data_IF_008940090520
#
_entry.id   IF_008940090520
#
_cell.length_a   1.000
_cell.length_b   1.000
_cell.length_c   1.000
_cell.angle_alpha   90.00
_cell.angle_beta   90.00
_cell.angle_gamma   90.00
#
_symmetry.space_group_name_H-M   'P 1'
#
loop_
_entity.id
_entity.type
_entity.pdbx_description
1 polymer ?
#
# COMPACT_ATOMS: atom_id res chain seq x y z
N UNK A 1 -15.26 25.25 10.54
CA UNK A 1 -14.54 24.91 11.06
C UNK A 1 -13.19 25.72 10.41
N UNK A 2 -12.28 25.93 12.24
CA UNK A 2 -11.25 26.70 11.89
C UNK A 2 -10.23 26.04 11.28
N UNK A 3 -9.33 26.67 10.69
CA UNK A 3 -7.89 25.73 10.20
C UNK A 3 -7.43 25.36 11.17
N UNK A 4 -6.87 25.74 12.63
CA UNK A 4 -6.22 25.09 13.72
C UNK A 4 -7.16 23.76 13.71
N UNK A 5 -8.13 23.26 13.79
CA UNK A 5 -8.65 22.08 13.59
C UNK A 5 -8.17 20.79 12.88
N UNK A 6 -7.77 21.62 11.37
CA UNK A 6 -7.71 20.88 10.61
C UNK A 6 -6.02 20.58 10.58
N UNK A 7 -5.31 21.88 10.83
CA UNK A 7 -3.86 21.64 11.36
C UNK A 7 -3.38 20.50 12.60
N UNK A 8 -4.49 20.55 13.52
CA UNK A 8 -4.00 19.85 15.17
C UNK A 8 -4.51 17.92 13.96
N UNK A 9 -5.59 18.11 13.58
CA UNK A 9 -5.99 16.66 12.73
C UNK A 9 -4.50 15.74 11.71
N UNK A 10 -4.14 16.63 10.84
CA UNK A 10 -3.21 16.38 10.40
C UNK A 10 -2.14 16.43 11.13
N UNK A 11 -1.90 16.93 12.13
CA UNK A 11 -0.71 16.87 13.26
C UNK A 11 -1.13 15.09 14.00
N UNK A 12 -1.86 15.04 14.41
CA UNK A 12 -2.40 13.82 14.84
C UNK A 12 -2.07 12.59 13.68
N UNK A 13 -2.48 13.01 13.28
CA UNK A 13 -2.02 11.26 11.81
C UNK A 13 -0.46 11.10 11.58
N UNK A 14 0.17 12.11 11.90
CA UNK A 14 1.71 12.20 11.91
C UNK A 14 2.34 12.17 12.93
N UNK A 15 1.86 11.80 14.72
CA UNK A 15 2.18 11.59 15.42
C UNK A 15 3.22 10.23 15.56
N UNK A 16 4.50 11.47 15.25
CA UNK A 16 5.74 10.04 16.13
C UNK A 16 6.46 9.71 15.50
N UNK A 17 6.96 9.45 14.22
CA UNK A 17 7.93 8.96 13.35
C UNK A 17 8.87 9.64 12.20
N UNK A 18 9.68 9.90 12.55
CA UNK A 18 10.89 10.71 11.23
C UNK A 18 10.81 9.97 10.45
N UNK A 19 10.51 10.59 9.90
CA UNK A 19 10.56 10.14 7.80
C UNK A 19 11.81 10.35 7.28
N UNK A 20 12.61 9.36 6.61
CA UNK A 20 13.31 9.16 5.89
C UNK A 20 13.32 9.23 4.90
N UNK A 21 13.55 10.29 4.14
CA UNK A 21 13.78 10.73 2.63
C UNK A 21 14.99 10.31 1.87
N UNK A 22 15.27 9.21 1.32
CA UNK A 22 16.53 9.50 0.51
C UNK A 22 16.29 9.71 -0.86
N UNK A 23 17.06 10.88 -0.78
CA UNK A 23 17.37 11.93 -1.82
C UNK A 23 18.17 11.90 -3.10
N UNK A 24 17.80 11.26 -4.42
CA UNK A 24 18.85 10.71 -5.58
C UNK A 24 18.81 11.93 -6.48
N UNK A 25 20.10 12.38 -6.34
CA UNK A 25 20.40 13.65 -7.44
C UNK A 25 21.77 13.36 -8.58
N UNK A 26 21.69 13.83 -9.25
CA UNK A 26 23.37 13.27 -10.75
C UNK A 26 24.24 14.09 -10.33
N UNK A 27 23.84 15.38 -9.93
CA UNK A 27 24.84 16.34 -9.05
C UNK A 27 25.14 16.60 -7.60
N UNK A 28 26.57 16.77 -7.63
CA UNK A 28 26.71 16.53 -6.07
C UNK A 28 26.44 17.33 -5.01
N UNK A 29 26.08 18.36 -5.28
CA UNK A 29 24.27 19.44 -4.51
C UNK A 29 23.67 19.52 -5.32
N UNK A 30 22.71 18.59 -4.58
CA UNK A 30 21.03 19.14 -5.56
C UNK A 30 20.57 20.50 -4.86
N UNK A 31 20.00 21.11 -5.56
CA UNK A 31 19.10 22.14 -5.47
C UNK A 31 17.89 22.09 -4.53
N UNK A 32 18.45 21.96 -3.05
CA UNK A 32 17.42 21.27 -1.88
C UNK A 32 16.17 22.77 -1.92
N UNK A 33 16.34 24.07 -2.27
CA UNK A 33 15.73 25.00 -2.06
C UNK A 33 14.26 25.03 -1.69
N UNK A 34 13.47 24.30 -2.07
CA UNK A 34 12.19 23.55 -2.37
C UNK A 34 11.55 22.57 -0.80
N UNK A 35 13.33 21.97 -0.87
CA UNK A 35 12.90 20.79 0.11
C UNK A 35 13.19 21.40 1.81
N UNK A 36 13.64 22.68 2.21
CA UNK A 36 14.11 22.97 3.70
C UNK A 36 13.50 23.09 4.38
N UNK A 37 12.23 23.60 4.26
CA UNK A 37 10.73 23.85 5.04
C UNK A 37 10.64 21.99 5.61
N UNK A 38 10.63 21.01 4.57
CA UNK A 38 10.49 19.85 4.98
C UNK A 38 11.44 18.94 5.91
N UNK A 39 12.40 19.74 6.10
CA UNK A 39 13.64 19.64 7.38
C UNK A 39 12.94 19.91 8.92
N UNK A 40 12.35 20.75 9.04
CA UNK A 40 11.39 21.34 10.17
C UNK A 40 9.74 20.66 10.25
N UNK A 41 9.12 19.56 9.21
CA UNK A 41 8.32 18.89 9.30
C UNK A 41 8.20 17.55 10.05
N UNK A 42 9.79 17.60 10.57
CA UNK A 42 9.91 15.65 10.62
C UNK A 42 10.12 15.23 9.35
N UNK A 43 10.93 15.39 8.60
CA UNK A 43 11.28 14.78 7.59
C UNK A 43 13.29 14.42 7.64
N UNK A 44 13.65 13.73 7.69
CA UNK A 44 15.91 13.46 7.24
C UNK A 44 15.65 13.16 5.96
N UNK A 45 16.25 14.13 5.72
CA UNK A 45 16.63 14.11 4.00
C UNK A 45 18.27 13.25 4.30
N UNK A 46 17.90 12.41 3.18
CA UNK A 46 19.50 11.86 2.68
C UNK A 46 20.41 12.16 1.41
N UNK A 47 20.99 13.11 1.15
CA UNK A 47 21.28 12.73 -0.30
C UNK A 47 22.45 11.92 -0.80
N UNK A 48 22.16 11.35 -1.70
CA UNK A 48 22.81 10.14 -2.36
C UNK A 48 23.36 10.60 -4.32
N UNK A 49 24.63 11.06 -4.38
CA UNK A 49 24.72 11.05 -5.83
C UNK A 49 24.98 9.82 -6.96
N UNK A 50 23.71 10.09 -7.40
CA UNK A 50 23.77 8.99 -8.73
C UNK A 50 25.27 9.17 -9.41
N UNK A 51 25.86 8.07 -9.84
CA UNK A 51 26.65 7.99 -11.18
C UNK A 51 26.53 6.74 -12.36
N UNK A 52 26.98 7.16 -13.07
CA UNK A 52 26.49 6.29 -14.49
C UNK A 52 26.54 4.58 -14.19
N UNK A 53 27.26 4.04 -13.32
CA UNK A 53 27.59 2.32 -12.56
C UNK A 53 27.44 2.49 -11.46
N UNK A 54 26.77 3.20 -11.01
CA UNK A 54 26.19 3.19 -8.85
C UNK A 54 24.96 2.35 -8.70
N UNK A 55 25.20 1.28 -8.37
CA UNK A 55 24.80 0.09 -7.73
C UNK A 55 23.81 1.37 -6.45
N UNK A 56 22.43 1.37 -6.53
CA UNK A 56 21.31 1.92 -6.16
C UNK A 56 21.44 1.13 -4.40
N UNK A 57 22.24 0.97 -3.70
CA UNK A 57 21.61 0.29 -2.43
C UNK A 57 20.55 1.35 -1.99
N UNK A 58 20.17 1.41 -1.38
CA UNK A 58 18.90 2.26 -0.11
C UNK A 58 19.15 1.76 1.10
N UNK A 59 19.88 2.87 1.66
CA UNK A 59 19.86 2.90 3.21
C UNK A 59 18.85 1.69 3.71
N UNK A 60 19.58 1.25 5.35
CA UNK A 60 18.28 0.84 5.68
C UNK A 60 17.36 1.05 6.13
N UNK A 61 16.71 2.32 6.33
CA UNK A 61 15.16 2.83 7.16
C UNK A 61 15.19 4.19 5.47
N UNK A 62 14.62 3.87 4.67
CA UNK A 62 13.68 4.43 3.56
C UNK A 62 12.25 4.75 3.52
N UNK A 63 11.71 5.51 3.88
CA UNK A 63 10.76 5.92 3.88
C UNK A 63 10.01 6.48 2.54
N UNK A 64 10.45 6.80 1.94
CA UNK A 64 10.47 7.44 0.45
C UNK A 64 11.75 7.75 -0.49
N UNK A 65 11.87 7.86 -1.07
CA UNK A 65 12.93 8.13 -2.70
C UNK A 65 12.31 8.91 -3.24
N UNK A 66 13.35 9.96 -3.60
CA UNK A 66 13.18 11.13 -4.17
C UNK A 66 13.92 11.68 -5.31
N UNK A 67 14.29 11.01 -5.96
CA UNK A 67 14.76 11.71 -7.66
C UNK A 67 14.61 12.95 -8.08
N UNK A 68 15.65 13.65 -8.21
CA UNK A 68 15.81 14.91 -8.54
C UNK A 68 16.32 14.72 -10.33
N UNK A 69 15.58 14.85 -10.84
CA UNK A 69 16.17 15.45 -12.45
C UNK A 69 16.75 16.09 -13.22
N UNK A 70 17.73 17.05 -12.48
CA UNK A 70 18.82 17.60 -12.94
C UNK A 70 19.62 17.56 -14.26
N UNK A 71 19.26 15.91 -14.76
CA UNK A 71 20.68 15.69 -15.16
C UNK A 71 20.05 15.60 -17.00
N UNK A 72 20.42 14.94 -17.53
CA UNK A 72 20.23 14.33 -19.41
C UNK A 72 19.21 13.39 -18.95
N UNK A 73 17.90 13.53 -19.71
CA UNK A 73 16.81 12.58 -20.05
C UNK A 73 17.32 11.40 -19.90
N UNK A 74 18.37 10.83 -20.36
CA UNK A 74 18.37 9.25 -20.49
C UNK A 74 19.06 8.21 -19.53
N UNK A 75 19.78 9.23 -18.96
CA UNK A 75 20.61 9.43 -17.62
C UNK A 75 19.42 8.48 -16.07
N UNK A 76 18.40 9.78 -16.30
CA UNK A 76 17.73 9.69 -15.11
C UNK A 76 16.53 8.83 -15.14
N UNK A 77 16.10 8.16 -16.77
CA UNK A 77 15.08 7.65 -16.63
C UNK A 77 15.75 6.20 -16.30
N UNK A 78 16.83 5.56 -16.88
CA UNK A 78 17.67 4.67 -16.68
C UNK A 78 17.73 4.24 -14.83
N UNK A 79 17.79 5.56 -14.58
CA UNK A 79 17.67 5.57 -12.74
C UNK A 79 16.80 5.18 -12.06
N UNK A 80 15.94 5.69 -12.79
CA UNK A 80 14.45 5.11 -12.07
C UNK A 80 14.25 3.39 -12.15
N UNK A 81 15.09 3.18 -13.74
CA UNK A 81 14.56 1.52 -13.97
C UNK A 81 14.77 0.62 -13.00
N UNK A 82 16.32 1.22 -12.95
CA UNK A 82 17.63 0.71 -11.91
C UNK A 82 17.01 0.53 -10.16
N UNK A 83 16.57 1.67 -9.99
CA UNK A 83 16.22 1.69 -8.67
C UNK A 83 15.00 0.96 -8.30
N UNK A 84 14.31 0.46 -9.61
CA UNK A 84 12.95 -0.11 -9.50
C UNK A 84 13.01 -1.68 -8.99
N UNK A 85 14.38 -2.30 -9.68
CA UNK A 85 14.87 -3.73 -9.32
C UNK A 85 15.09 -3.72 -8.01
N UNK A 86 15.41 -2.79 -6.89
CA UNK A 86 15.81 -3.09 -5.66
C UNK A 86 15.16 -2.46 -4.80
N UNK A 87 13.93 -1.05 -4.87
CA UNK A 87 13.46 -0.67 -4.06
C UNK A 87 12.24 -0.54 -4.74
N UNK A 88 10.97 -1.27 -3.84
CA UNK A 88 9.71 -0.96 -3.60
C UNK A 88 9.09 -0.24 -3.18
N UNK A 89 9.24 0.38 -2.20
CA UNK A 89 9.10 1.76 -1.32
C UNK A 89 8.62 3.00 -2.58
N UNK A 90 7.77 3.76 -2.25
CA UNK A 90 7.32 5.46 -3.10
C UNK A 90 8.53 5.94 -3.69
N UNK A 91 8.42 6.14 -4.55
CA UNK A 91 9.44 6.84 -5.72
C UNK A 91 8.69 8.25 -5.85
N UNK A 92 8.93 9.15 -5.79
CA UNK A 92 8.81 10.37 -6.69
C UNK A 92 9.83 11.30 -7.17
N UNK A 93 9.08 11.91 -8.08
CA UNK A 93 10.46 12.54 -9.21
C UNK A 93 10.36 13.86 -9.18
N UNK A 94 11.31 14.56 -9.03
CA UNK A 94 11.16 16.20 -9.47
C UNK A 94 12.03 16.96 -10.93
N UNK A 95 11.60 17.30 -11.45
CA UNK A 95 12.07 18.10 -12.71
C UNK A 95 11.88 19.48 -12.80
N UNK A 96 12.90 19.73 -13.29
CA UNK A 96 13.17 21.30 -13.63
C UNK A 96 13.04 21.68 -15.41
N UNK A 97 12.47 20.41 -15.77
CA UNK A 97 12.61 20.70 -17.68
C UNK A 97 11.58 19.77 -17.84
N UNK A 98 10.19 19.71 -17.27
CA UNK A 98 9.38 18.55 -17.83
C UNK A 98 8.40 18.92 -19.05
N UNK A 99 8.36 17.71 -19.19
CA UNK A 99 7.24 17.76 -20.77
C UNK A 99 6.87 16.47 -20.33
N UNK A 100 5.52 16.50 -21.54
CA UNK A 100 4.64 15.84 -20.88
C UNK A 100 4.93 14.26 -21.53
N UNK A 101 5.88 14.15 -22.40
CA UNK A 101 6.36 12.70 -22.49
C UNK A 101 7.51 12.45 -21.45
N UNK A 102 7.94 13.16 -20.69
CA UNK A 102 9.07 12.85 -20.04
C UNK A 102 8.07 12.44 -18.33
N UNK A 103 7.13 12.55 -18.41
CA UNK A 103 6.30 12.61 -17.19
C UNK A 103 5.55 11.54 -17.58
N UNK A 104 4.95 11.01 -18.60
CA UNK A 104 4.41 10.19 -18.70
C UNK A 104 4.82 8.95 -18.58
N UNK A 105 6.14 8.67 -19.40
CA UNK A 105 7.75 7.76 -19.31
C UNK A 105 7.71 7.35 -17.87
N UNK A 106 8.06 8.68 -17.23
CA UNK A 106 8.65 8.32 -15.86
C UNK A 106 7.69 7.38 -14.61
N UNK A 107 6.08 7.73 -15.27
CA UNK A 107 5.31 7.13 -14.34
C UNK A 107 5.02 5.94 -15.10
N UNK A 108 5.10 5.31 -16.45
CA UNK A 108 5.31 4.16 -16.98
C UNK A 108 6.75 3.37 -16.36
N UNK A 109 7.35 3.73 -16.21
CA UNK A 109 9.00 2.94 -15.97
C UNK A 109 8.66 3.09 -14.53
N UNK A 110 7.80 3.39 -13.73
CA UNK A 110 7.59 2.99 -12.30
C UNK A 110 7.82 4.04 -10.79
N UNK A 111 7.65 5.26 -11.42
CA UNK A 111 7.20 6.19 -10.56
C UNK A 111 6.26 6.74 -10.06
N UNK A 112 6.27 6.66 -8.66
CA UNK A 112 4.34 6.90 -8.35
C UNK A 112 4.12 8.10 -7.98
N UNK A 113 4.54 9.17 -8.47
CA UNK A 113 4.58 10.72 -8.62
C UNK A 113 5.66 11.45 -9.13
N UNK A 114 5.05 12.47 -10.29
CA UNK A 114 6.23 13.38 -10.92
C UNK A 114 5.62 14.64 -10.66
N UNK A 115 6.46 15.37 -10.04
CA UNK A 115 6.57 16.65 -10.22
C UNK A 115 7.32 17.87 -10.45
N UNK A 116 7.12 18.48 -11.52
CA UNK A 116 7.47 20.06 -11.58
C UNK A 116 8.17 20.99 -10.55
N UNK A 117 9.14 21.00 -10.94
CA UNK A 117 9.91 21.97 -10.04
C UNK A 117 9.30 23.59 -10.62
N UNK A 118 9.54 24.32 -9.81
CA UNK A 118 9.49 25.23 -8.87
C UNK A 118 8.11 24.93 -8.36
N UNK A 119 8.42 23.70 -7.29
CA UNK A 119 7.43 23.34 -6.08
C UNK A 119 6.68 24.06 -5.19
N UNK A 120 6.15 24.57 -4.62
CA UNK A 120 5.60 24.97 -3.45
C UNK A 120 5.74 23.56 -1.73
N UNK A 121 6.74 23.95 -1.20
CA UNK A 121 7.00 23.32 -0.27
C UNK A 121 5.53 22.76 0.82
N UNK A 122 4.39 23.41 0.88
CA UNK A 122 3.23 22.46 1.42
C UNK A 122 2.65 21.40 0.23
N UNK A 123 2.62 22.08 -0.71
CA UNK A 123 2.42 21.03 -2.07
C UNK A 123 2.56 19.74 -1.87
N UNK A 124 4.23 20.04 -2.03
CA UNK A 124 4.98 19.27 -1.94
C UNK A 124 4.71 17.74 -0.59
N UNK A 125 4.85 18.63 0.64
CA UNK A 125 4.99 17.79 1.63
C UNK A 125 3.16 17.30 1.80
N UNK A 126 2.25 17.66 0.93
CA UNK A 126 0.78 17.04 0.49
C UNK A 126 1.10 15.56 -0.06
N UNK A 127 1.94 15.79 -0.91
CA UNK A 127 1.80 14.75 -1.99
C UNK A 127 2.96 13.36 -1.60
N UNK A 128 3.87 14.07 -0.84
CA UNK A 128 5.11 12.88 0.30
C UNK A 128 3.74 12.37 0.79
N UNK A 129 3.32 12.75 1.64
CA UNK A 129 2.12 12.45 2.40
C UNK A 129 1.02 11.52 1.82
N UNK A 130 0.63 12.31 0.90
CA UNK A 130 -0.45 11.12 0.09
C UNK A 130 0.23 9.51 -0.23
N UNK A 131 1.61 9.83 -0.82
CA UNK A 131 2.50 8.90 -1.32
C UNK A 131 2.70 7.64 0.00
N UNK A 132 3.41 7.99 0.89
CA UNK A 132 3.50 7.46 2.13
C UNK A 132 2.17 6.50 2.73
N UNK A 133 1.14 7.46 2.57
CA UNK A 133 -0.08 6.79 3.36
C UNK A 133 -0.94 5.75 2.57
N UNK A 134 -0.43 6.01 0.90
CA UNK A 134 -0.70 4.80 -0.01
C UNK A 134 -0.14 3.50 0.43
N UNK A 135 0.99 3.83 0.21
CA UNK A 135 2.20 2.93 0.61
C UNK A 135 1.87 2.25 2.31
N UNK A 136 2.00 2.95 2.86
CA UNK A 136 1.48 2.18 4.38
C UNK A 136 -0.26 1.43 4.29
N UNK A 137 -1.20 1.68 3.45
CA UNK A 137 -2.30 1.22 3.32
C UNK A 137 -1.65 -0.09 2.30
N UNK A 138 -0.48 -0.05 1.50
CA UNK A 138 -0.75 -1.04 1.03
C UNK A 138 0.46 -1.96 1.52
N UNK A 139 1.30 -1.65 2.54
CA UNK A 139 2.08 -2.22 3.57
C UNK A 139 1.49 -2.49 4.66
N UNK A 140 0.20 -1.63 4.93
CA UNK A 140 -0.68 -2.90 6.07
C UNK A 140 -0.77 -3.91 5.06
N UNK A 141 -0.08 -5.00 5.82
CA UNK A 141 -0.59 -6.56 6.50
C UNK A 141 -2.07 -6.20 7.33
N UNK A 142 -2.74 -6.57 6.34
CA UNK A 142 -4.39 -6.97 7.55
C UNK A 142 -3.76 -6.56 9.09
N UNK A 143 -4.15 -5.84 9.61
CA UNK A 143 -3.35 -5.92 11.27
C UNK A 143 -3.65 -7.71 11.88
N UNK A 144 -2.76 -8.01 11.87
CA UNK A 144 -2.77 -9.63 12.21
C UNK A 144 -3.83 -10.56 13.09
N UNK A 145 -4.75 -9.32 13.66
CA UNK A 145 -5.98 -9.16 13.72
C UNK A 145 -6.79 -8.79 12.84
N UNK A 146 -8.30 -9.32 12.49
CA UNK A 146 -8.94 -8.66 11.86
C UNK A 146 -10.62 -8.88 13.16
N UNK A 147 -10.90 -7.50 13.37
CA UNK A 147 -12.16 -7.74 14.25
C UNK A 147 -13.45 -7.12 13.28
N UNK A 148 -14.74 -7.42 13.41
CA UNK A 148 -15.60 -7.13 13.11
C UNK A 148 -17.07 -7.58 14.18
N UNK A 149 -17.57 -6.81 14.44
CA UNK A 149 -18.78 -6.59 15.98
C UNK A 149 -18.43 -8.55 16.92
N UNK A 150 -18.76 -9.45 17.04
CA UNK A 150 -18.42 -9.71 17.92
C UNK A 150 -17.50 -10.73 17.87
N UNK A 151 -16.98 -11.15 16.07
CA UNK A 151 -16.25 -11.77 15.38
C UNK A 151 -14.21 -11.45 15.64
N UNK A 152 -13.76 -11.99 16.00
CA UNK A 152 -12.18 -11.55 15.64
C UNK A 152 -11.50 -12.84 15.31
N UNK A 153 -10.38 -12.70 13.87
CA UNK A 153 -9.56 -13.47 13.05
C UNK A 153 -8.19 -12.81 13.31
N UNK A 154 -7.30 -13.89 13.75
CA UNK A 154 -6.00 -13.17 14.12
C UNK A 154 -5.07 -14.51 13.33
N UNK A 155 -4.63 -14.12 12.30
CA UNK A 155 -3.22 -14.91 11.38
C UNK A 155 -2.47 -15.34 11.83
N UNK A 156 -1.61 -14.28 12.75
CA UNK A 156 -0.74 -14.85 13.55
C UNK A 156 -0.49 -15.96 14.39
N UNK A 157 -1.64 -16.08 15.28
CA UNK A 157 -2.39 -17.25 16.14
C UNK A 157 -3.06 -18.33 15.32
N UNK A 158 -3.36 -18.18 14.04
CA UNK A 158 -4.62 -18.61 13.32
C UNK A 158 -5.69 -19.06 14.23
N UNK A 159 -6.10 -18.00 14.94
CA UNK A 159 -7.05 -18.26 15.26
C UNK A 159 -8.54 -17.74 15.46
N UNK A 160 -9.69 -18.01 15.21
CA UNK A 160 -10.69 -17.34 15.26
C UNK A 160 -11.76 -17.47 16.02
N UNK A 161 -11.96 -16.45 17.30
CA UNK A 161 -13.06 -15.97 18.40
C UNK A 161 -14.52 -15.62 18.03
N UNK A 162 -15.37 -15.76 18.21
CA UNK A 162 -16.85 -15.06 18.14
C UNK A 162 -17.68 -15.19 19.44
N UNK A 163 -17.81 -14.15 19.95
CA UNK A 163 -18.61 -13.81 21.10
C UNK A 163 -17.39 -14.65 22.58
N UNK A 164 -15.76 -13.58 22.12
CA UNK A 164 -14.91 -14.57 23.27
C UNK A 164 -14.74 -15.96 23.13
N UNK A 165 -15.69 -16.87 22.19
CA UNK A 165 -15.22 -18.59 22.58
C UNK A 165 -14.31 -18.57 21.09
N UNK A 166 -13.14 -19.57 21.00
CA UNK A 166 -12.61 -20.32 20.14
C UNK A 166 -13.48 -21.10 19.11
N UNK A 167 -13.65 -20.52 17.86
CA UNK A 167 -14.50 -21.41 17.05
C UNK A 167 -13.38 -22.02 16.09
N UNK A 168 -13.78 -23.39 16.15
CA UNK A 168 -12.64 -24.48 15.32
C UNK A 168 -12.85 -24.62 14.04
N UNK A 169 -11.82 -24.43 13.11
CA UNK A 169 -11.94 -23.92 11.65
C UNK A 169 -10.29 -24.70 10.93
N UNK A 170 -10.77 -25.36 10.27
CA UNK A 170 -9.48 -25.99 9.20
C UNK A 170 -8.64 -24.76 8.44
N UNK A 171 -7.49 -25.20 8.16
CA UNK A 171 -6.41 -24.26 7.49
C UNK A 171 -7.10 -23.86 6.55
N UNK A 172 -7.79 -24.22 5.52
CA UNK A 172 -8.44 -23.77 4.47
C UNK A 172 -9.52 -22.92 4.36
N UNK A 173 -10.49 -22.91 5.59
CA UNK A 173 -11.61 -22.12 6.24
C UNK A 173 -10.82 -21.36 6.85
N UNK A 174 -9.91 -21.28 7.47
CA UNK A 174 -9.03 -20.06 7.69
C UNK A 174 -8.80 -19.16 6.87
N UNK A 175 -7.87 -19.89 5.93
CA UNK A 175 -7.76 -19.04 4.74
C UNK A 175 -8.84 -18.00 3.62
N UNK A 176 -9.41 -19.27 3.64
CA UNK A 176 -10.87 -18.61 3.06
C UNK A 176 -11.66 -16.84 3.86
N UNK A 177 -12.00 -17.41 5.21
CA UNK A 177 -12.18 -16.55 5.99
C UNK A 177 -11.06 -15.24 5.87
N UNK A 178 -9.94 -15.44 6.13
CA UNK A 178 -9.02 -14.36 6.31
C UNK A 178 -8.82 -13.67 5.05
N UNK A 179 -8.52 -14.23 4.07
CA UNK A 179 -8.94 -13.51 2.49
C UNK A 179 -10.13 -13.05 2.27
N UNK A 180 -11.35 -12.85 2.76
CA UNK A 180 -12.35 -12.18 2.58
C UNK A 180 -12.73 -11.32 3.31
N UNK A 181 -12.41 -11.37 4.65
CA UNK A 181 -12.39 -10.43 5.73
C UNK A 181 -11.34 -9.50 5.26
N UNK A 182 -9.86 -9.68 4.84
CA UNK A 182 -9.09 -8.96 4.20
C UNK A 182 -9.08 -7.99 3.34
N UNK A 183 -10.50 -8.24 2.34
CA UNK A 183 -10.83 -7.43 1.28
C UNK A 183 -12.72 -7.48 1.84
N UNK A 184 -12.80 -7.39 2.96
CA UNK A 184 -14.08 -6.72 3.10
C UNK A 184 -14.75 -5.67 2.49
N UNK A 185 -16.13 -5.53 2.15
CA UNK A 185 -16.76 -4.63 1.22
C UNK A 185 -16.77 -4.37 0.09
N UNK A 186 -15.63 -5.56 -0.45
CA UNK A 186 -15.36 -6.03 -2.22
C UNK A 186 -15.67 -6.98 -2.41
N UNK A 187 -16.76 -7.45 -3.68
CA UNK A 187 -16.84 -8.77 -4.20
C UNK A 187 -15.84 -9.12 -4.69
N UNK A 188 -15.34 -10.81 -4.17
CA UNK A 188 -14.73 -11.17 -4.34
C UNK A 188 -14.86 -12.74 -5.23
N UNK A 189 -14.08 -12.66 -6.67
CA UNK A 189 -14.25 -13.53 -7.67
C UNK A 189 -14.29 -15.22 -6.96
N UNK A 190 -15.15 -16.24 -7.37
CA UNK A 190 -14.59 -17.48 -6.98
C UNK A 190 -13.37 -17.92 -7.32
N UNK A 191 -13.08 -17.16 -8.89
CA UNK A 191 -11.23 -17.39 -9.36
C UNK A 191 -10.29 -16.88 -8.58
N UNK A 192 -10.64 -15.82 -7.85
CA UNK A 192 -10.05 -15.14 -6.85
C UNK A 192 -9.39 -15.71 -5.91
N UNK A 193 -10.45 -16.36 -5.19
CA UNK A 193 -10.81 -17.16 -4.25
C UNK A 193 -9.82 -18.24 -4.28
N UNK A 194 -10.26 -19.02 -5.85
CA UNK A 194 -9.55 -19.50 -6.12
C UNK A 194 -7.73 -20.05 -5.70
N UNK A 195 -7.40 -19.20 -6.47
CA UNK A 195 -6.07 -18.28 -7.28
C UNK A 195 -5.60 -18.37 -5.51
N UNK A 196 -6.09 -17.28 -4.88
CA UNK A 196 -5.76 -17.38 -3.30
C UNK A 196 -5.37 -18.36 -2.74
N UNK A 197 -6.35 -19.68 -2.41
CA UNK A 197 -6.58 -20.43 -1.53
C UNK A 197 -5.41 -21.62 -2.27
N UNK A 198 -5.49 -22.06 -3.62
CA UNK A 198 -4.77 -23.08 -4.14
C UNK A 198 -3.65 -22.93 -5.16
N UNK A 199 -3.13 -21.39 -5.59
CA UNK A 199 -2.50 -20.86 -6.44
C UNK A 199 -2.74 -22.01 -7.71
N UNK A 200 -4.31 -21.59 -8.04
CA UNK A 200 -4.34 -22.36 -9.67
C UNK A 200 -5.49 -22.09 -9.62
N UNK A 201 -6.43 -21.02 -10.73
CA UNK A 201 -7.19 -20.99 -11.47
C UNK A 201 -8.51 -22.00 -11.33
N UNK A 202 -9.78 -21.46 -11.24
CA UNK A 202 -10.92 -22.10 -11.58
C UNK A 202 -11.39 -22.65 -12.48
N UNK A 203 -11.49 -23.86 -12.31
CA UNK A 203 -12.03 -25.02 -13.42
C UNK A 203 -13.11 -25.18 -13.89
N UNK A 204 -14.52 -24.16 -13.34
CA UNK A 204 -16.08 -24.10 -13.21
C UNK A 204 -16.68 -25.47 -12.72
N UNK A 205 -16.15 -26.29 -12.85
CA UNK A 205 -17.01 -27.34 -11.71
C UNK A 205 -16.54 -27.60 -10.23
N UNK A 206 -14.96 -26.69 -9.73
CA UNK A 206 -14.74 -26.98 -7.90
C UNK A 206 -15.84 -26.24 -7.36
N UNK A 207 -16.57 -27.22 -6.16
CA UNK A 207 -17.84 -26.09 -5.69
C UNK A 207 -16.90 -26.42 -4.24
N UNK A 208 -15.89 -26.48 -4.21
CA UNK A 208 -14.77 -26.49 -2.64
C UNK A 208 -14.96 -25.16 -2.03
N UNK A 209 -15.15 -24.25 -2.93
CA UNK A 209 -15.05 -22.69 -1.82
C UNK A 209 -16.95 -22.57 -1.83
N UNK A 210 -17.70 -22.81 -2.65
CA UNK A 210 -19.21 -23.12 -2.00
C UNK A 210 -19.49 -23.32 -0.56
N UNK A 211 -18.91 -25.11 -0.60
CA UNK A 211 -18.94 -25.68 0.43
C UNK A 211 -18.16 -25.67 1.55
N UNK A 212 -17.00 -24.46 1.80
CA UNK A 212 -15.93 -23.93 2.96
C UNK A 212 -16.94 -22.74 3.11
N UNK A 213 -17.45 -22.02 2.68
CA UNK A 213 -18.16 -20.95 2.70
C UNK A 213 -19.82 -21.78 3.85
N UNK A 214 -20.40 -22.31 2.88
CA UNK A 214 -21.23 -23.23 3.75
C UNK A 214 -20.80 -23.53 5.04
N UNK A 215 -19.91 -24.09 5.14
CA UNK A 215 -18.98 -24.48 6.44
C UNK A 215 -18.74 -23.16 7.67
N UNK A 216 -18.01 -22.39 6.92
CA UNK A 216 -17.90 -21.38 7.73
C UNK A 216 -18.91 -20.79 8.14
N UNK A 217 -20.42 -20.50 7.20
CA UNK A 217 -21.67 -20.05 7.55
C UNK A 217 -22.03 -20.73 8.98
N UNK A 218 -22.02 -21.45 9.38
CA UNK A 218 -22.09 -23.14 10.10
C UNK A 218 -21.62 -22.40 11.57
N UNK A 219 -20.61 -22.61 11.02
CA UNK A 219 -19.73 -22.38 12.54
C UNK A 219 -19.39 -20.58 13.02
N UNK A 220 -19.60 -19.43 12.58
CA UNK A 220 -19.68 -18.45 12.88
C UNK A 220 -21.46 -18.08 12.71
N UNK A 221 -22.20 -18.77 12.44
CA UNK A 221 -23.60 -19.01 12.96
C UNK A 221 -24.11 -17.53 11.70
N UNK A 222 -23.84 -17.70 10.51
CA UNK A 222 -24.19 -16.46 10.00
C UNK A 222 -25.15 -17.28 8.90
N UNK A 223 -26.46 -16.36 8.96
CA UNK A 223 -27.54 -17.13 8.08
C UNK A 223 -27.42 -16.77 6.74
N UNK A 224 -27.71 -17.90 5.74
CA UNK A 224 -27.55 -17.85 4.21
C UNK A 224 -28.59 -16.46 3.90
N UNK A 225 -29.71 -16.90 5.00
CA UNK A 225 -30.67 -15.97 3.94
C UNK A 225 -30.92 -14.87 4.60
N UNK A 226 -29.90 -14.18 5.77
CA UNK A 226 -30.01 -12.93 6.01
C UNK A 226 -28.53 -13.00 6.73
N UNK A 227 -27.45 -13.09 5.80
CA UNK A 227 -26.04 -12.99 6.11
C UNK A 227 -25.48 -11.83 6.63
N UNK A 228 -25.65 -11.68 7.60
CA UNK A 228 -24.54 -10.65 7.81
C UNK A 228 -22.89 -10.72 8.46
N UNK A 229 -22.22 -11.60 7.75
CA UNK A 229 -20.70 -11.99 8.00
C UNK A 229 -20.87 -12.37 6.10
N UNK A 230 -20.79 -13.23 6.11
CA UNK A 230 -20.69 -14.08 4.50
C UNK A 230 -21.91 -13.81 3.15
N UNK A 231 -21.86 -12.70 2.48
CA UNK A 231 -22.62 -12.32 1.75
C UNK A 231 -22.94 -12.87 0.15
N UNK A 232 -23.86 -13.68 -0.24
CA UNK A 232 -23.20 -14.34 -1.66
C UNK A 232 -23.71 -13.64 -2.96
N UNK A 233 -22.84 -13.22 -3.97
CA UNK A 233 -23.28 -12.24 -4.85
C UNK A 233 -23.37 -13.39 -6.24
N UNK A 234 -24.95 -13.02 -6.55
CA UNK A 234 -25.21 -14.47 -7.80
C UNK A 234 -24.76 -13.90 -9.00
N UNK A 235 -23.42 -14.59 -9.31
CA UNK A 235 -22.99 -14.91 -10.81
C UNK A 235 -21.58 -14.23 -10.22
N UNK A 236 -21.14 -13.91 -9.13
CA UNK A 236 -19.70 -12.72 -8.84
C UNK A 236 -19.07 -13.66 -8.66
N UNK A 237 -19.43 -13.98 -6.99
CA UNK A 237 -18.65 -14.53 -5.89
C UNK A 237 -19.40 -13.83 -4.46
N UNK A 238 -18.42 -13.67 -3.76
CA UNK A 238 -18.98 -13.14 -1.95
C UNK A 238 -18.15 -12.12 -1.79
N UNK A 239 -19.02 -11.75 -0.73
CA UNK A 239 -18.91 -10.18 -0.24
C UNK A 239 -18.69 -10.74 1.47
N UNK A 240 -17.84 -10.40 1.87
CA UNK A 240 -17.44 -9.85 2.91
C UNK A 240 -18.05 -8.52 3.80
N UNK A 241 -19.06 -8.84 4.63
CA UNK A 241 -19.64 -7.82 4.92
C UNK A 241 -19.68 -7.28 6.73
N UNK A 242 -19.24 -6.40 6.97
CA UNK A 242 -18.64 -6.34 8.25
C UNK A 242 -19.05 -5.24 8.82
#
# INVERSE_FOLDING_TARGET
MTLQRLKACLMEISANHEKNIWILAHQAQPDLSSLQDLMGGGYHLQPFAIRKSAVLHPPQKVDLALLDMAASTQDAMTSIMRLREDYKGPLAVLDNHPNERRHILALEIGADDYLQQPVSSPVLAARIEALLRRYQQAEREPSAVISVGDLTIDATRREVTKNEKVISVTTVEFKLLWYLASHAGIVVSRNDIHLALYNREYNGIDRSVDMYISRLRKKLGDCPAHPTLLKTIRGDGYLFVG
#
